data_IF_798954646898
#
_entry.id   IF_798954646898
#
_cell.length_a   1.000
_cell.length_b   1.000
_cell.length_c   1.000
_cell.angle_alpha   90.00
_cell.angle_beta   90.00
_cell.angle_gamma   90.00
#
_symmetry.space_group_name_H-M   'P 1'
#
loop_
_entity.id
_entity.type
_entity.pdbx_description
1 polymer ?
#
# COMPACT_ATOMS: atom_id res chain seq x y z
N UNK A 1 -17.49 32.96 -38.70
CA UNK A 1 -17.24 31.86 -39.00
C UNK A 1 -16.46 31.35 -37.51
N UNK A 2 -17.02 30.90 -36.44
CA UNK A 2 -15.61 30.39 -35.15
C UNK A 2 -15.17 29.20 -35.78
N UNK A 3 -13.85 29.30 -36.02
CA UNK A 3 -12.89 28.17 -36.00
C UNK A 3 -12.95 27.03 -35.07
N UNK A 4 -13.17 25.93 -35.11
CA UNK A 4 -13.60 24.72 -34.63
C UNK A 4 -12.01 24.08 -34.54
N UNK A 5 -11.19 24.48 -33.45
CA UNK A 5 -10.02 23.75 -32.89
C UNK A 5 -10.52 22.33 -33.00
N UNK A 6 -10.45 21.07 -33.87
CA UNK A 6 -10.45 20.08 -33.85
C UNK A 6 -9.26 19.12 -33.12
N UNK A 7 -9.21 18.65 -31.99
CA UNK A 7 -8.45 17.95 -31.40
C UNK A 7 -8.10 16.70 -32.03
N UNK A 8 -7.64 16.11 -32.83
CA UNK A 8 -7.06 14.70 -33.40
C UNK A 8 -7.72 13.54 -32.27
N UNK A 9 -8.67 12.52 -32.99
CA UNK A 9 -9.25 11.86 -32.39
C UNK A 9 -8.52 10.94 -31.44
N UNK A 10 -7.24 10.52 -32.10
CA UNK A 10 -6.39 9.87 -31.48
C UNK A 10 -5.56 10.38 -30.11
N UNK A 11 -5.17 11.66 -29.81
CA UNK A 11 -4.89 12.56 -28.56
C UNK A 11 -5.72 12.44 -27.83
N UNK A 12 -6.82 12.66 -28.12
CA UNK A 12 -8.06 12.18 -27.26
C UNK A 12 -8.46 11.10 -26.35
N UNK A 13 -8.26 9.97 -27.34
CA UNK A 13 -8.10 8.59 -26.79
C UNK A 13 -6.96 8.01 -26.00
N UNK A 14 -5.45 8.58 -26.63
CA UNK A 14 -4.42 7.97 -26.02
C UNK A 14 -4.04 9.42 -24.65
N UNK A 15 -4.73 10.20 -24.55
CA UNK A 15 -5.11 11.06 -23.25
C UNK A 15 -6.25 10.64 -21.73
N UNK A 16 -6.89 10.18 -22.44
CA UNK A 16 -7.82 8.90 -21.73
C UNK A 16 -7.78 7.84 -21.35
N UNK A 17 -6.93 7.12 -21.78
CA UNK A 17 -6.09 5.97 -21.33
C UNK A 17 -5.02 6.15 -20.44
N UNK A 18 -4.15 7.28 -20.77
CA UNK A 18 -2.94 7.93 -20.15
C UNK A 18 -3.98 8.27 -18.62
N UNK A 19 -4.86 8.70 -18.23
CA UNK A 19 -5.97 9.24 -17.52
C UNK A 19 -5.92 7.92 -16.66
N UNK A 20 -7.05 7.13 -17.15
CA UNK A 20 -7.39 5.95 -16.89
C UNK A 20 -6.38 5.21 -16.43
N UNK A 21 -5.21 4.82 -16.55
CA UNK A 21 -3.68 4.35 -15.94
C UNK A 21 -3.60 5.00 -14.56
N UNK A 22 -3.35 6.36 -14.98
CA UNK A 22 -2.88 7.09 -13.68
C UNK A 22 -4.15 6.87 -12.76
N UNK A 23 -5.18 7.31 -12.94
CA UNK A 23 -6.35 6.93 -11.81
C UNK A 23 -6.48 5.55 -11.43
N UNK A 24 -5.98 4.12 -11.93
CA UNK A 24 -6.43 2.58 -11.65
C UNK A 24 -5.13 2.59 -10.32
N UNK A 25 -4.07 3.01 -10.64
CA UNK A 25 -2.62 3.48 -10.09
C UNK A 25 -3.16 4.57 -8.93
N UNK A 26 -3.68 5.15 -8.91
CA UNK A 26 -3.86 5.87 -7.84
C UNK A 26 -5.34 5.34 -7.01
N UNK A 27 -5.63 4.55 -7.34
CA UNK A 27 -7.22 3.98 -6.54
C UNK A 27 -6.75 2.17 -6.16
N UNK A 28 -6.08 1.86 -6.50
CA UNK A 28 -4.88 0.41 -6.02
C UNK A 28 -4.04 1.45 -4.93
N UNK A 29 -3.23 2.47 -4.75
CA UNK A 29 -2.65 2.42 -3.72
C UNK A 29 -3.29 3.20 -2.20
N UNK A 30 -4.80 3.66 -2.73
CA UNK A 30 -5.51 3.91 -1.46
C UNK A 30 -6.25 2.65 -0.97
N UNK A 31 -6.64 1.65 -2.02
CA UNK A 31 -7.01 0.09 -1.75
C UNK A 31 -6.04 0.09 -0.83
N UNK A 32 -4.87 0.00 -0.76
CA UNK A 32 -3.99 -0.83 0.33
C UNK A 32 -3.69 -0.08 1.36
N UNK A 33 -4.09 1.49 1.58
CA UNK A 33 -3.31 2.40 2.33
C UNK A 33 -4.56 1.81 3.38
N UNK A 34 -6.26 1.81 2.35
CA UNK A 34 -7.48 1.60 3.29
C UNK A 34 -7.75 0.18 3.93
N UNK A 35 -6.82 -0.64 3.06
CA UNK A 35 -6.69 -2.26 3.44
C UNK A 35 -5.89 -2.27 5.00
N UNK A 36 -4.50 -1.43 5.17
CA UNK A 36 -3.58 -1.48 6.11
C UNK A 36 -4.38 -0.62 7.46
N UNK A 37 -5.33 0.26 7.31
CA UNK A 37 -5.80 0.93 8.53
C UNK A 37 -7.01 -0.22 9.22
N UNK A 38 -7.51 -1.02 7.93
CA UNK A 38 -8.45 -2.12 7.88
C UNK A 38 -7.98 -3.14 9.19
N UNK A 39 -6.79 -3.65 8.98
CA UNK A 39 -5.69 -4.58 9.74
C UNK A 39 -5.56 -3.89 10.81
N UNK A 40 -4.90 -2.64 10.83
CA UNK A 40 -4.61 -2.01 12.07
C UNK A 40 -5.55 -2.02 13.19
N UNK A 41 -6.85 -1.43 12.71
CA UNK A 41 -8.08 -1.01 13.72
C UNK A 41 -8.57 -2.71 14.38
N UNK A 42 -8.39 -3.83 13.51
CA UNK A 42 -8.85 -5.12 13.58
C UNK A 42 -7.82 -5.77 14.75
N UNK A 43 -6.42 -5.46 14.41
CA UNK A 43 -5.49 -6.10 15.09
C UNK A 43 -5.62 -4.98 16.57
N UNK A 44 -5.47 -3.93 16.86
CA UNK A 44 -5.82 -3.19 17.98
C UNK A 44 -7.12 -3.54 19.45
N UNK A 45 -8.20 -4.07 18.21
CA UNK A 45 -9.99 -4.43 18.44
C UNK A 45 -8.88 -5.60 19.58
N UNK A 46 -8.41 -6.73 18.80
CA UNK A 46 -8.94 -7.71 18.84
C UNK A 46 -7.55 -8.04 20.09
N UNK A 47 -6.42 -7.57 19.89
CA UNK A 47 -5.92 -7.15 21.03
C UNK A 47 -6.27 -6.65 22.39
N UNK A 48 -6.78 -5.72 22.61
CA UNK A 48 -7.57 -5.19 23.31
C UNK A 48 -7.88 -5.85 24.47
N UNK A 49 -9.08 -6.38 23.21
CA UNK A 49 -9.93 -7.33 24.10
C UNK A 49 -9.42 -9.11 24.80
N UNK A 50 -8.47 -9.86 24.04
CA UNK A 50 -7.65 -10.24 24.75
C UNK A 50 -6.49 -9.92 26.16
N UNK A 51 -6.12 -8.87 25.28
CA UNK A 51 -5.24 -8.51 27.22
C UNK A 51 -6.53 -8.31 28.05
N UNK A 52 -7.76 -7.67 27.88
CA UNK A 52 -9.02 -7.54 29.29
C UNK A 52 -9.29 -8.90 29.34
N UNK A 53 -9.06 -9.76 28.87
CA UNK A 53 -10.11 -11.10 29.19
C UNK A 53 -8.37 -11.93 30.14
N UNK A 54 -7.54 -11.96 29.55
CA UNK A 54 -6.65 -12.28 29.89
C UNK A 54 -6.23 -12.02 31.59
N UNK A 55 -6.26 -10.84 31.75
CA UNK A 55 -6.21 -9.93 32.53
C UNK A 55 -6.95 -10.03 33.42
N UNK A 56 -8.39 -9.98 33.18
CA UNK A 56 -9.44 -10.57 34.49
C UNK A 56 -9.66 -12.10 34.78
N UNK A 57 -8.87 -12.99 34.30
CA UNK A 57 -9.02 -14.36 34.26
C UNK A 57 -7.63 -14.70 35.26
N UNK A 58 -6.14 -14.21 35.31
CA UNK A 58 -5.46 -13.97 36.22
C UNK A 58 -5.72 -15.01 37.84
N UNK A 59 -5.16 -16.18 38.02
CA UNK A 59 -5.45 -17.15 39.10
C UNK A 59 -4.50 -16.23 40.05
N UNK A 60 -4.75 -16.44 41.19
CA UNK A 60 -3.70 -15.69 43.02
C UNK A 60 -2.02 -16.11 42.43
N UNK A 61 -1.50 -15.39 41.96
CA UNK A 61 0.30 -16.08 42.12
C UNK A 61 0.27 -16.00 40.38
N UNK A 62 -0.11 -15.66 39.69
CA UNK A 62 0.06 -15.31 37.88
C UNK A 62 0.00 -13.82 38.12
N UNK A 63 1.25 -13.51 36.88
CA UNK A 63 1.41 -12.29 36.56
C UNK A 63 1.12 -11.72 35.39
N UNK A 64 0.45 -10.41 35.50
CA UNK A 64 -0.01 -10.07 34.16
C UNK A 64 1.05 -9.85 33.24
N UNK A 65 2.24 -9.05 33.44
CA UNK A 65 3.33 -8.97 32.79
C UNK A 65 3.90 -9.82 32.00
N UNK A 66 3.78 -10.95 32.53
CA UNK A 66 3.56 -12.36 31.48
C UNK A 66 3.86 -12.27 29.94
N UNK A 67 4.73 -12.86 29.55
CA UNK A 67 5.25 -12.98 27.58
C UNK A 67 3.83 -13.21 27.54
N UNK A 68 3.20 -14.65 27.78
CA UNK A 68 1.49 -15.35 27.07
C UNK A 68 0.66 -13.95 27.01
N UNK A 69 0.94 -13.08 28.14
CA UNK A 69 -0.22 -12.06 27.75
C UNK A 69 0.12 -11.01 26.66
N UNK A 70 1.18 -11.14 26.17
CA UNK A 70 1.39 -10.09 25.14
C UNK A 70 2.00 -11.08 23.56
N UNK A 71 2.36 -12.30 23.82
CA UNK A 71 2.44 -13.03 22.69
C UNK A 71 1.95 -12.98 21.52
N UNK A 72 0.48 -12.95 21.63
CA UNK A 72 -0.28 -12.40 20.12
C UNK A 72 -0.05 -11.50 19.92
N UNK A 73 -0.25 -10.61 20.76
CA UNK A 73 0.20 -9.07 19.84
C UNK A 73 1.74 -8.59 19.05
N UNK A 74 2.39 -9.45 20.16
CA UNK A 74 3.67 -8.95 19.82
C UNK A 74 4.15 -9.82 18.39
N UNK A 75 3.32 -11.34 18.25
CA UNK A 75 3.91 -11.69 17.11
C UNK A 75 2.85 -11.50 15.41
N UNK A 76 1.83 -11.03 16.32
CA UNK A 76 0.33 -10.73 14.92
C UNK A 76 1.27 -8.41 14.20
N UNK A 77 1.97 -8.10 15.76
CA UNK A 77 2.84 -7.21 15.32
C UNK A 77 3.60 -6.88 14.52
N UNK A 78 4.54 -8.12 14.61
CA UNK A 78 5.54 -8.18 13.26
C UNK A 78 4.99 -8.81 12.03
N UNK A 79 3.94 -9.08 11.76
CA UNK A 79 3.21 -9.11 10.22
C UNK A 79 2.29 -7.60 9.76
N UNK A 80 1.69 -7.03 11.28
CA UNK A 80 1.61 -6.13 10.68
C UNK A 80 2.57 -4.63 10.64
N UNK A 81 3.96 -4.51 10.74
CA UNK A 81 4.72 -4.50 10.64
C UNK A 81 5.38 -4.55 9.49
N UNK A 82 5.05 -5.87 8.53
CA UNK A 82 5.71 -6.35 7.44
C UNK A 82 4.07 -5.54 6.43
N UNK A 83 3.41 -5.62 6.82
CA UNK A 83 2.27 -4.80 6.13
C UNK A 83 2.47 -3.12 6.23
N UNK A 84 2.94 -2.52 7.25
CA UNK A 84 3.10 -0.92 6.94
C UNK A 84 4.45 -1.10 6.18
N UNK A 85 5.27 -1.91 6.18
CA UNK A 85 6.54 -1.24 5.65
C UNK A 85 5.80 -2.21 3.79
N UNK A 86 4.82 -2.42 3.23
CA UNK A 86 4.97 -2.62 2.13
C UNK A 86 3.64 -1.59 1.22
N UNK A 87 3.19 -1.62 2.75
CA UNK A 87 2.33 -0.08 1.68
C UNK A 87 2.97 1.12 1.81
N UNK A 88 4.17 1.71 3.03
CA UNK A 88 4.43 3.02 3.14
C UNK A 88 5.69 2.64 2.64
N UNK A 89 6.69 2.09 2.35
CA UNK A 89 7.94 1.53 2.59
C UNK A 89 8.66 2.25 1.53
N UNK A 90 7.93 2.56 0.23
CA UNK A 90 8.08 2.91 -0.61
C UNK A 90 8.34 4.56 -0.98
N UNK A 91 7.56 4.75 -0.03
CA UNK A 91 7.42 6.33 0.16
C UNK A 91 8.36 6.85 0.94
N UNK A 92 8.63 6.25 1.98
CA UNK A 92 9.54 6.28 3.57
C UNK A 92 10.88 6.34 2.42
N UNK A 93 11.23 5.16 2.23
CA UNK A 93 13.03 5.05 1.90
C UNK A 93 13.28 5.66 -0.10
N UNK A 94 11.77 5.75 -0.41
CA UNK A 94 12.46 5.61 -1.85
C UNK A 94 12.33 7.18 -2.26
N UNK A 95 13.20 8.29 -2.37
CA UNK A 95 12.91 9.84 -2.99
C UNK A 95 12.02 9.95 -4.66
N UNK A 96 11.32 11.12 -4.85
CA UNK A 96 10.67 11.26 -5.97
C UNK A 96 11.79 11.13 -7.04
N UNK A 97 13.49 11.43 -6.83
CA UNK A 97 14.05 10.77 -7.75
C UNK A 97 14.82 9.93 -8.04
N UNK A 98 14.96 8.53 -7.22
CA UNK A 98 15.02 7.28 -7.23
C UNK A 98 13.54 6.48 -8.42
N UNK A 99 12.11 7.40 -7.78
CA UNK A 99 11.23 6.72 -8.25
C UNK A 99 10.81 6.88 -9.92
N UNK A 100 11.63 8.42 -10.20
CA UNK A 100 11.55 9.02 -11.66
C UNK A 100 12.49 8.25 -12.47
N UNK A 101 14.01 7.79 -11.96
CA UNK A 101 14.95 7.33 -12.92
C UNK A 101 14.20 5.49 -12.80
N UNK A 102 13.80 4.94 -12.05
CA UNK A 102 13.02 3.88 -12.38
C UNK A 102 11.67 4.12 -13.03
N UNK A 103 10.77 4.47 -13.40
CA UNK A 103 10.14 4.89 -14.94
C UNK A 103 10.81 5.12 -15.96
N UNK A 104 11.36 6.41 -15.72
CA UNK A 104 12.47 6.31 -17.19
C UNK A 104 12.91 4.56 -17.92
N UNK A 105 13.80 3.89 -16.44
CA UNK A 105 14.39 2.59 -16.69
C UNK A 105 12.88 1.67 -17.56
N UNK A 106 12.28 1.94 -17.06
CA UNK A 106 11.03 0.62 -17.27
C UNK A 106 10.50 1.25 -19.02
N UNK A 107 10.27 2.52 -18.84
CA UNK A 107 9.51 2.80 -20.04
C UNK A 107 11.20 3.00 -21.42
N UNK A 108 11.92 3.08 -21.04
CA UNK A 108 13.15 2.53 -21.93
C UNK A 108 13.59 0.81 -22.51
N UNK A 109 13.05 0.07 -21.31
CA UNK A 109 13.03 -0.81 -21.38
C UNK A 109 12.11 -1.81 -22.32
N UNK A 110 10.33 -1.02 -22.19
CA UNK A 110 9.68 -1.35 -23.13
C UNK A 110 9.72 -0.78 -24.77
N UNK A 111 10.33 -0.01 -24.79
CA UNK A 111 11.09 0.67 -25.97
C UNK A 111 11.94 -0.01 -26.60
N UNK A 112 12.86 -0.64 -25.71
CA UNK A 112 13.63 -1.89 -26.73
C UNK A 112 13.26 -3.15 -26.78
N UNK A 113 12.23 -3.55 -26.10
CA UNK A 113 11.58 -4.80 -26.06
C UNK A 113 10.94 -4.87 -27.43
N UNK A 114 9.67 -3.58 -28.15
CA UNK A 114 9.46 -2.73 -29.27
C UNK A 114 10.00 -3.55 -30.20
N UNK A 115 11.15 -2.77 -30.50
CA UNK A 115 12.25 -2.65 -31.05
C UNK A 115 12.51 -4.18 -31.47
N UNK A 116 13.08 -4.67 -30.87
CA UNK A 116 13.60 -5.97 -30.91
C UNK A 116 12.66 -7.15 -31.40
N UNK A 117 11.30 -6.86 -31.91
CA UNK A 117 10.31 -7.69 -32.57
C UNK A 117 9.83 -6.69 -33.98
N UNK A 118 10.27 -6.02 -33.99
CA UNK A 118 10.47 -4.84 -34.88
C UNK A 118 11.89 -5.29 -36.21
#
# INVERSE_FOLDING_TARGET
MEKYEIEPYEENIQRDFEKEEAYLRAKKKLDEIVGFYWHLAIYIIVNLFLIIIIGSNLDKGESFWSIGTFATALFWGIGLAFHFFGVFGPRIFFSKAWEERKIKEYMNKDSEEIRRFE
#
